data_IF_226617240883
#
_entry.id   IF_226617240883
#
_cell.length_a   1.000
_cell.length_b   1.000
_cell.length_c   1.000
_cell.angle_alpha   90.00
_cell.angle_beta   90.00
_cell.angle_gamma   90.00
#
_symmetry.space_group_name_H-M   'P 1'
#
loop_
_entity.id
_entity.type
_entity.pdbx_description
1 polymer ?
#
# COMPACT_ATOMS: atom_id res chain seq x y z
N UNK A 1 -52.11 -63.30 5.97
CA UNK A 1 -51.88 -62.92 7.17
C UNK A 1 -50.46 -63.29 7.28
N UNK A 2 -49.31 -62.23 7.44
CA UNK A 2 -47.80 -62.40 7.05
C UNK A 2 -47.36 -62.04 5.57
N UNK A 3 -46.25 -61.37 5.57
CA UNK A 3 -46.07 -59.59 6.10
C UNK A 3 -44.77 -59.25 4.68
N UNK A 4 -45.44 -58.00 4.54
CA UNK A 4 -44.45 -57.20 3.50
C UNK A 4 -43.31 -56.90 3.97
N UNK A 5 -42.41 -57.07 3.52
CA UNK A 5 -41.03 -56.88 3.67
C UNK A 5 -40.03 -55.78 2.39
N UNK A 6 -40.75 -54.60 2.86
CA UNK A 6 -40.38 -52.89 1.87
C UNK A 6 -39.02 -52.86 2.72
N UNK A 7 -37.70 -53.19 1.61
CA UNK A 7 -36.50 -52.73 2.26
C UNK A 7 -36.26 -51.92 1.06
N UNK A 8 -36.51 -50.64 1.18
CA UNK A 8 -36.07 -49.72 0.04
C UNK A 8 -34.76 -49.25 0.54
N UNK A 9 -33.71 -48.87 -0.54
CA UNK A 9 -32.23 -49.32 0.29
C UNK A 9 -32.41 -47.29 0.51
N UNK A 10 -30.96 -47.59 2.01
CA UNK A 10 -30.96 -46.43 2.77
C UNK A 10 -30.06 -45.59 1.81
N UNK A 11 -30.31 -44.25 1.88
CA UNK A 11 -30.03 -43.08 1.25
C UNK A 11 -28.13 -42.99 1.45
N UNK A 12 -27.43 -42.83 0.72
CA UNK A 12 -26.12 -42.82 0.84
C UNK A 12 -26.07 -41.02 0.81
N UNK A 13 -26.08 -41.09 2.57
CA UNK A 13 -25.71 -39.96 2.82
C UNK A 13 -24.33 -39.20 2.96
N UNK A 14 -23.61 -40.10 2.19
CA UNK A 14 -22.05 -39.74 1.99
C UNK A 14 -20.97 -38.69 0.97
N UNK A 15 -21.84 -37.66 0.79
CA UNK A 15 -21.64 -36.93 -0.39
C UNK A 15 -21.49 -35.29 -0.38
N UNK A 16 -21.01 -35.28 0.93
CA UNK A 16 -20.86 -33.73 1.50
C UNK A 16 -19.73 -32.92 1.43
N UNK A 17 -18.44 -34.01 1.45
CA UNK A 17 -17.39 -32.87 1.53
C UNK A 17 -16.62 -32.54 0.44
N UNK A 18 -17.11 -33.48 -0.54
CA UNK A 18 -15.86 -33.05 -2.26
C UNK A 18 -16.75 -32.03 -2.78
N UNK A 19 -17.99 -31.98 -2.59
CA UNK A 19 -19.00 -30.97 -3.41
C UNK A 19 -18.32 -29.22 -2.53
N UNK A 20 -18.59 -29.45 -1.10
CA UNK A 20 -17.98 -28.29 -0.18
C UNK A 20 -16.58 -27.54 -0.73
N UNK A 21 -15.66 -28.73 -0.82
CA UNK A 21 -14.54 -28.26 -1.22
C UNK A 21 -14.14 -27.85 -2.94
N UNK A 22 -15.56 -28.21 -3.95
CA UNK A 22 -14.92 -27.78 -5.14
C UNK A 22 -16.05 -26.26 -5.29
N UNK A 23 -16.83 -26.08 -4.65
CA UNK A 23 -17.54 -24.63 -4.10
C UNK A 23 -16.92 -23.83 -3.32
N UNK A 24 -16.14 -24.04 -2.93
CA UNK A 24 -14.97 -23.24 -1.94
C UNK A 24 -13.49 -23.26 -3.21
N UNK A 25 -13.31 -23.79 -3.94
CA UNK A 25 -12.48 -24.05 -5.23
C UNK A 25 -12.50 -22.87 -5.87
N UNK A 26 -14.23 -22.92 -6.30
CA UNK A 26 -14.73 -21.90 -7.68
C UNK A 26 -14.71 -20.30 -6.96
N UNK A 27 -15.15 -20.18 -5.79
CA UNK A 27 -15.64 -19.09 -4.71
C UNK A 27 -14.21 -18.57 -5.12
N UNK A 28 -13.05 -19.24 -4.09
CA UNK A 28 -11.59 -18.81 -4.33
C UNK A 28 -10.67 -18.23 -5.38
N UNK A 29 -11.15 -19.04 -6.34
CA UNK A 29 -10.79 -18.50 -7.66
C UNK A 29 -11.27 -17.66 -8.37
N UNK A 30 -12.74 -17.57 -8.55
CA UNK A 30 -13.43 -16.04 -8.65
C UNK A 30 -12.82 -14.78 -7.98
N UNK A 31 -12.56 -14.91 -6.51
CA UNK A 31 -11.89 -13.59 -6.20
C UNK A 31 -10.85 -13.48 -5.79
N UNK A 32 -9.70 -14.52 -6.25
CA UNK A 32 -8.93 -14.10 -6.87
C UNK A 32 -8.70 -13.37 -7.78
N UNK A 33 -9.16 -14.11 -9.06
CA UNK A 33 -8.99 -13.63 -10.07
C UNK A 33 -9.50 -11.63 -10.77
N UNK A 34 -10.53 -11.15 -9.14
CA UNK A 34 -11.47 -9.94 -8.68
C UNK A 34 -10.43 -9.39 -8.24
N UNK A 35 -9.73 -10.01 -7.51
CA UNK A 35 -8.62 -9.25 -6.51
C UNK A 35 -7.29 -8.94 -7.14
N UNK A 36 -6.84 -9.77 -8.29
CA UNK A 36 -6.30 -9.57 -9.40
C UNK A 36 -6.23 -7.75 -10.15
N UNK A 37 -7.43 -8.40 -10.70
CA UNK A 37 -7.91 -6.72 -11.69
C UNK A 37 -8.38 -5.75 -10.69
N UNK A 38 -8.74 -5.88 -9.54
CA UNK A 38 -8.70 -4.26 -8.66
C UNK A 38 -7.21 -4.19 -8.28
N UNK A 39 -6.29 -4.75 -7.54
CA UNK A 39 -5.16 -4.56 -7.95
C UNK A 39 -4.25 -4.17 -8.68
N UNK A 40 -4.45 -4.76 -9.89
CA UNK A 40 -3.88 -3.68 -11.41
C UNK A 40 -4.20 -2.52 -11.63
N UNK A 41 -6.12 -2.64 -11.56
CA UNK A 41 -6.19 -0.85 -11.76
C UNK A 41 -6.00 0.08 -10.70
N UNK A 42 -6.31 -0.22 -9.51
CA UNK A 42 -5.41 0.81 -8.32
C UNK A 42 -3.83 0.95 -8.57
N UNK A 43 -3.17 -0.29 -8.59
CA UNK A 43 -1.80 0.04 -9.32
C UNK A 43 -1.32 0.70 -10.61
N UNK A 44 -1.89 0.77 -11.57
CA UNK A 44 -2.07 1.82 -12.72
C UNK A 44 -2.36 3.45 -12.16
N UNK A 45 -3.50 3.42 -11.70
CA UNK A 45 -3.48 4.28 -10.85
C UNK A 45 -2.73 5.61 -10.13
N UNK A 46 -2.36 4.77 -8.93
CA UNK A 46 -1.03 4.93 -8.41
C UNK A 46 0.01 5.15 -8.84
N UNK A 47 0.78 4.68 -9.59
CA UNK A 47 1.65 4.73 -10.51
C UNK A 47 1.28 5.95 -10.91
N UNK A 48 0.45 6.33 -12.21
CA UNK A 48 0.43 7.48 -12.96
C UNK A 48 0.30 8.54 -11.84
N UNK A 49 -0.11 8.50 -10.80
CA UNK A 49 0.17 9.40 -9.52
C UNK A 49 1.51 9.61 -8.94
N UNK A 50 2.01 8.37 -8.46
CA UNK A 50 3.13 8.33 -8.64
C UNK A 50 4.17 9.58 -9.27
N UNK A 51 3.74 8.75 -10.55
CA UNK A 51 4.89 9.76 -12.01
C UNK A 51 5.00 11.06 -12.00
N UNK A 52 3.10 11.20 -11.81
CA UNK A 52 2.65 13.46 -11.89
C UNK A 52 3.34 13.46 -10.59
N UNK A 53 3.61 12.95 -9.36
CA UNK A 53 4.04 13.21 -8.51
C UNK A 53 5.70 13.91 -8.00
N UNK A 54 6.27 13.02 -8.97
CA UNK A 54 7.62 12.93 -9.04
C UNK A 54 7.97 13.62 -9.97
N UNK A 55 6.96 14.35 -11.38
CA UNK A 55 7.49 15.20 -11.98
C UNK A 55 7.22 16.65 -11.30
N UNK A 56 6.13 16.84 -10.38
CA UNK A 56 5.99 18.08 -10.11
C UNK A 56 6.97 18.00 -8.71
N UNK A 57 7.47 17.07 -8.08
CA UNK A 57 8.48 17.78 -7.02
C UNK A 57 9.82 17.95 -8.08
N UNK A 58 10.50 17.35 -8.91
CA UNK A 58 11.61 17.74 -9.79
C UNK A 58 11.14 19.41 -10.21
N UNK A 59 10.29 19.61 -11.23
CA UNK A 59 10.11 20.95 -11.49
C UNK A 59 9.91 21.83 -10.33
N UNK A 60 9.40 21.72 -8.82
CA UNK A 60 9.47 22.39 -7.72
C UNK A 60 10.65 22.09 -7.29
N UNK A 61 11.98 21.19 -7.25
CA UNK A 61 13.31 21.50 -7.01
C UNK A 61 14.05 22.42 -8.04
N UNK A 62 13.45 22.54 -9.49
CA UNK A 62 14.50 23.34 -10.78
C UNK A 62 13.99 24.73 -10.36
N UNK A 63 12.76 24.95 -10.11
CA UNK A 63 12.31 26.18 -9.35
C UNK A 63 12.46 26.73 -8.26
N UNK A 64 12.69 25.50 -7.49
CA UNK A 64 13.67 26.33 -6.15
C UNK A 64 14.98 26.72 -6.09
N UNK A 65 16.11 26.15 -7.00
CA UNK A 65 17.21 26.24 -7.58
C UNK A 65 17.06 27.46 -8.43
N UNK A 66 16.37 27.85 -9.11
CA UNK A 66 16.19 29.37 -10.22
C UNK A 66 16.08 30.30 -9.36
N UNK A 67 15.10 29.72 -8.09
CA UNK A 67 14.71 31.06 -7.17
C UNK A 67 16.15 31.70 -6.26
N UNK A 68 16.69 30.46 -5.77
CA UNK A 68 17.98 30.91 -5.33
C UNK A 68 19.05 31.15 -5.55
N UNK A 69 19.17 31.41 -6.74
CA UNK A 69 20.16 31.85 -8.20
C UNK A 69 19.68 33.18 -8.58
N UNK A 70 18.18 33.44 -8.78
CA UNK A 70 17.79 34.82 -8.55
C UNK A 70 18.47 35.50 -7.30
N UNK A 71 18.05 34.75 -6.12
CA UNK A 71 17.80 35.97 -4.71
C UNK A 71 19.74 36.22 -4.68
N UNK A 72 20.62 35.26 -5.25
CA UNK A 72 22.07 35.26 -5.05
C UNK A 72 22.52 36.48 -6.06
N UNK A 73 21.78 36.36 -7.37
CA UNK A 73 22.05 37.63 -7.84
C UNK A 73 21.72 39.04 -8.22
N UNK A 74 20.34 39.04 -7.20
CA UNK A 74 19.63 40.31 -6.80
C UNK A 74 20.82 40.71 -5.61
N UNK A 75 21.36 40.11 -4.70
CA UNK A 75 21.36 40.18 -3.46
C UNK A 75 23.16 40.12 -4.12
N UNK A 76 23.91 39.99 -5.28
CA UNK A 76 25.25 39.42 -5.14
C UNK A 76 26.37 40.66 -4.83
N UNK A 77 25.57 42.12 -4.74
CA UNK A 77 26.67 43.53 -5.13
C UNK A 77 26.91 43.75 -3.37
N UNK A 78 26.07 43.82 -2.84
CA UNK A 78 25.85 44.24 -1.37
C UNK A 78 26.19 43.51 0.03
N UNK A 79 25.03 42.60 -0.41
CA UNK A 79 24.81 41.08 0.72
C UNK A 79 25.26 39.76 -0.05
N UNK A 80 25.95 39.44 -0.79
CA UNK A 80 26.52 38.14 -1.27
C UNK A 80 26.83 37.04 -0.31
N UNK A 81 27.48 37.70 0.64
CA UNK A 81 28.02 36.48 1.67
C UNK A 81 26.44 36.29 2.80
N UNK A 82 25.72 37.61 3.22
CA UNK A 82 24.42 37.36 3.59
C UNK A 82 23.59 36.49 2.84
N UNK A 83 23.53 36.61 1.54
CA UNK A 83 22.70 35.87 0.89
C UNK A 83 22.70 34.23 0.97
N UNK A 84 24.12 34.26 0.87
CA UNK A 84 24.73 32.88 0.78
C UNK A 84 24.62 32.56 2.22
N UNK A 85 24.92 32.73 3.24
CA UNK A 85 24.66 32.46 4.33
C UNK A 85 22.94 31.84 4.89
N UNK A 86 21.98 32.93 4.35
CA UNK A 86 20.42 32.88 4.32
C UNK A 86 19.91 31.61 3.70
N UNK A 87 20.44 31.61 2.87
CA UNK A 87 20.15 30.36 1.84
C UNK A 87 20.45 28.92 2.43
N UNK A 88 22.25 28.75 3.11
CA UNK A 88 22.13 27.78 3.43
C UNK A 88 21.48 27.02 5.34
N UNK A 89 21.20 28.45 6.28
CA UNK A 89 20.00 28.25 7.07
C UNK A 89 18.79 27.91 6.76
N UNK A 90 18.38 28.43 5.64
CA UNK A 90 16.82 28.18 4.52
C UNK A 90 16.92 26.42 4.71
N UNK A 91 17.86 26.07 3.86
CA UNK A 91 18.24 24.71 3.52
C UNK A 91 18.38 23.28 4.34
N UNK A 92 19.28 23.90 5.39
CA UNK A 92 19.22 22.86 6.74
C UNK A 92 18.24 23.08 7.47
N UNK A 93 17.31 23.84 7.52
CA UNK A 93 15.70 24.19 8.31
C UNK A 93 14.91 22.80 7.81
N UNK A 94 14.74 23.31 6.66
CA UNK A 94 13.75 22.29 5.63
C UNK A 94 14.85 21.04 5.59
N UNK A 95 15.72 20.57 5.56
CA UNK A 95 16.12 19.57 6.12
C UNK A 95 15.94 18.63 6.84
N UNK A 96 16.04 19.58 8.39
CA UNK A 96 15.92 19.34 9.48
C UNK A 96 14.27 19.34 9.64
N UNK A 97 13.58 19.65 9.07
CA UNK A 97 11.93 19.62 9.35
C UNK A 97 11.66 18.66 8.45
N UNK A 98 12.13 17.67 7.02
CA UNK A 98 12.35 17.20 6.31
C UNK A 98 12.22 15.67 7.41
N UNK A 99 13.38 15.60 7.46
CA UNK A 99 14.19 14.31 8.25
C UNK A 99 13.20 14.02 9.52
N UNK A 100 13.07 15.04 10.50
CA UNK A 100 12.10 14.96 11.36
C UNK A 100 10.85 14.27 10.76
N UNK A 101 10.29 14.47 9.89
CA UNK A 101 8.40 14.22 9.30
C UNK A 101 9.10 12.94 8.67
N UNK A 102 9.96 12.78 8.05
CA UNK A 102 10.77 10.99 7.66
C UNK A 102 10.44 10.29 8.88
N UNK A 103 11.74 10.67 9.43
CA UNK A 103 11.19 9.79 11.28
C UNK A 103 10.31 9.70 11.51
N UNK A 104 9.72 10.75 12.19
CA UNK A 104 7.91 10.43 12.52
C UNK A 104 7.31 9.63 12.03
N UNK A 105 7.14 9.44 10.21
CA UNK A 105 6.40 8.92 9.10
C UNK A 105 6.77 6.98 9.59
N UNK A 106 8.53 6.98 9.79
CA UNK A 106 8.64 5.84 9.45
C UNK A 106 8.79 5.36 10.83
N UNK A 107 8.65 5.74 12.55
CA UNK A 107 8.65 5.41 13.33
C UNK A 107 7.41 5.50 13.97
N UNK A 108 6.16 5.61 13.09
CA UNK A 108 5.10 5.81 13.47
C UNK A 108 4.45 4.16 13.18
N UNK A 109 4.22 3.38 14.31
CA UNK A 109 4.16 1.95 14.67
C UNK A 109 2.95 1.26 13.44
N UNK A 110 2.22 2.48 12.88
CA UNK A 110 1.42 1.41 12.13
C UNK A 110 1.63 1.41 10.59
N UNK A 111 2.66 0.63 10.54
CA UNK A 111 2.80 -0.13 9.10
C UNK A 111 1.70 -0.73 8.58
N UNK A 112 0.96 0.09 7.47
CA UNK A 112 -0.49 -0.58 6.98
C UNK A 112 -0.89 -1.90 6.87
N UNK A 113 0.50 -2.87 6.59
CA UNK A 113 0.33 -4.18 6.63
C UNK A 113 0.16 -4.43 7.92
N UNK A 114 1.11 -4.03 9.11
CA UNK A 114 1.42 -5.25 10.28
C UNK A 114 -0.26 -5.56 10.73
N UNK A 115 -1.13 -4.82 11.02
CA UNK A 115 -2.30 -5.42 11.24
C UNK A 115 -2.97 -6.48 10.21
N UNK A 116 -2.76 -6.45 8.86
CA UNK A 116 -3.25 -7.27 8.29
C UNK A 116 -2.19 -8.68 8.27
N UNK A 117 -0.72 -8.62 8.45
CA UNK A 117 -0.13 -9.56 8.47
C UNK A 117 -0.39 -10.21 9.62
N UNK A 118 -0.87 -9.69 10.88
CA UNK A 118 -0.63 -9.92 12.02
C UNK A 118 -2.30 -11.09 12.44
N UNK A 119 -3.29 -10.54 11.73
CA UNK A 119 -4.85 -10.61 11.03
C UNK A 119 -4.84 -12.02 10.36
N UNK A 120 -3.28 -12.18 9.42
CA UNK A 120 -3.25 -13.30 8.34
C UNK A 120 -2.78 -14.34 9.16
N UNK A 121 -1.69 -14.37 10.46
CA UNK A 121 -0.77 -15.17 10.99
C UNK A 121 -1.83 -15.57 12.00
N UNK A 122 -2.48 -14.81 12.21
CA UNK A 122 -4.05 -15.76 13.10
C UNK A 122 -5.09 -16.53 12.73
N UNK A 123 -5.16 -15.45 11.18
CA UNK A 123 -5.67 -16.64 10.63
C UNK A 123 -5.57 -18.20 10.52
N UNK A 124 -4.17 -17.63 9.80
CA UNK A 124 -3.67 -19.29 9.94
C UNK A 124 -3.26 -20.28 11.04
N UNK A 125 -3.08 -19.82 11.87
CA UNK A 125 -2.91 -20.78 13.24
C UNK A 125 -4.22 -21.06 13.52
N UNK A 126 -5.10 -20.70 13.30
CA UNK A 126 -6.68 -21.31 13.45
C UNK A 126 -7.27 -22.27 12.52
N UNK A 127 -6.37 -21.94 11.33
CA UNK A 127 -6.57 -22.77 10.36
C UNK A 127 -5.48 -24.15 10.12
N UNK A 128 -4.71 -24.28 10.71
CA UNK A 128 -3.82 -25.47 10.94
C UNK A 128 -4.68 -26.29 12.67
N UNK A 129 -5.13 -27.38 12.68
CA UNK A 129 -5.56 -28.30 13.42
C UNK A 129 -4.45 -28.85 14.70
#
# INVERSE_FOLDING_TARGET
MALGTESGPEQDQTSSPRRLGAAFLGLLHSHVELFGIELQEQKARTLSLLLFAGLALVFALLLLTGLSALLLIVLWDSYRLAGIIGLCVFYTLAALFCAMRLKAAIFDESSPFNATLEELANDRERLMP
#
